data_IF_391152741653
#
_entry.id   IF_391152741653
#
_cell.length_a   1.000
_cell.length_b   1.000
_cell.length_c   1.000
_cell.angle_alpha   90.00
_cell.angle_beta   90.00
_cell.angle_gamma   90.00
#
_symmetry.space_group_name_H-M   'P 1'
#
loop_
_entity.id
_entity.type
_entity.pdbx_description
1 polymer ?
#
# COMPACT_ATOMS: atom_id res chain seq x y z
N UNK A 1 -7.79 -16.85 10.03
CA UNK A 1 -7.54 -15.47 10.56
C UNK A 1 -6.19 -14.58 11.28
N UNK A 2 -5.54 -15.32 11.98
CA UNK A 2 -4.16 -14.89 13.17
C UNK A 2 -3.26 -15.12 11.60
N UNK A 3 -3.38 -16.19 10.90
CA UNK A 3 -2.06 -15.59 9.69
C UNK A 3 -2.21 -14.66 8.96
N UNK A 4 -3.09 -14.16 8.49
CA UNK A 4 -3.68 -13.11 7.97
C UNK A 4 -3.31 -11.80 8.86
N UNK A 5 -3.45 -12.27 9.81
CA UNK A 5 -3.19 -10.78 11.12
C UNK A 5 -1.52 -10.60 11.06
N UNK A 6 -0.80 -12.19 11.32
CA UNK A 6 0.77 -12.36 11.45
C UNK A 6 1.09 -11.43 10.10
N UNK A 7 0.67 -11.73 8.92
CA UNK A 7 1.22 -11.59 7.99
C UNK A 7 0.97 -10.25 7.56
N UNK A 8 -0.18 -9.43 7.78
CA UNK A 8 -0.39 -7.43 8.02
C UNK A 8 0.56 -7.01 8.62
N UNK A 9 0.78 -7.45 10.08
CA UNK A 9 1.89 -6.97 10.77
C UNK A 9 2.82 -6.90 10.26
N UNK A 10 3.75 -8.17 9.54
CA UNK A 10 5.12 -8.00 8.94
C UNK A 10 5.05 -6.94 7.75
N UNK A 11 3.79 -7.36 7.02
CA UNK A 11 3.92 -6.57 5.60
C UNK A 11 3.75 -5.35 5.83
N UNK A 12 2.89 -4.78 6.87
CA UNK A 12 2.59 -3.07 7.31
C UNK A 12 4.29 -2.96 7.93
N UNK A 13 4.72 -3.46 8.87
CA UNK A 13 5.82 -3.14 8.63
C UNK A 13 7.08 -3.27 8.09
N UNK A 14 7.27 -3.79 7.07
CA UNK A 14 7.93 -3.41 5.58
C UNK A 14 7.50 -2.03 5.14
N UNK A 15 7.02 -1.95 5.19
CA UNK A 15 6.45 -0.40 3.89
C UNK A 15 6.45 0.20 4.87
N UNK A 16 6.01 0.61 6.29
CA UNK A 16 6.59 1.58 6.96
C UNK A 16 7.82 1.69 6.93
N UNK A 17 9.10 0.25 7.01
CA UNK A 17 10.36 1.05 6.90
C UNK A 17 10.95 1.55 5.91
N UNK A 18 10.06 0.83 4.34
CA UNK A 18 10.46 1.07 2.98
C UNK A 18 10.36 2.48 2.73
N UNK A 19 9.12 3.03 3.27
CA UNK A 19 8.34 4.10 2.98
C UNK A 19 8.76 5.35 3.68
N UNK A 20 9.25 5.34 5.06
CA UNK A 20 9.47 6.24 5.78
C UNK A 20 8.07 6.68 6.45
N UNK A 21 6.87 5.31 6.20
CA UNK A 21 5.42 6.07 6.82
C UNK A 21 5.17 5.85 8.27
N UNK A 22 3.92 6.98 8.39
CA UNK A 22 3.59 6.24 10.06
C UNK A 22 3.07 4.74 10.52
N UNK A 23 3.27 4.34 11.39
CA UNK A 23 2.20 3.15 11.63
C UNK A 23 1.32 2.76 12.59
N UNK A 24 0.18 2.95 11.85
CA UNK A 24 -1.19 2.61 12.99
C UNK A 24 -1.52 1.10 12.98
N UNK A 25 -2.46 0.49 14.12
CA UNK A 25 -2.28 -0.79 13.57
C UNK A 25 -4.01 -0.10 14.61
N UNK A 26 -5.21 -1.02 13.98
CA UNK A 26 -6.57 -1.14 14.35
C UNK A 26 -6.90 -2.01 14.58
N UNK A 27 -7.93 -2.24 15.19
CA UNK A 27 -9.15 -3.28 15.48
C UNK A 27 -10.47 -2.39 15.48
N UNK A 28 -10.90 -2.41 16.71
CA UNK A 28 -11.98 -1.31 17.06
C UNK A 28 -11.66 -0.31 17.28
N UNK A 29 -10.51 0.23 17.96
CA UNK A 29 -9.56 0.93 18.07
C UNK A 29 -8.54 1.45 17.49
N UNK A 30 -7.90 2.58 17.14
CA UNK A 30 -6.28 3.21 16.97
C UNK A 30 -5.18 2.38 18.08
N UNK A 31 -4.12 1.99 17.70
CA UNK A 31 -3.27 2.03 18.81
C UNK A 31 -1.62 1.79 18.14
N UNK A 32 -1.24 2.30 18.90
CA UNK A 32 0.23 2.05 18.28
C UNK A 32 1.03 1.00 19.46
N UNK A 33 2.33 0.23 18.71
CA UNK A 33 3.25 -0.43 19.40
C UNK A 33 3.53 0.06 20.77
N UNK A 34 3.69 -0.81 21.97
CA UNK A 34 4.08 -0.52 22.72
C UNK A 34 5.26 -0.08 23.05
N UNK A 35 6.24 -0.69 22.29
CA UNK A 35 7.48 -0.65 22.13
C UNK A 35 8.36 0.35 20.72
N UNK A 36 9.56 0.37 20.70
CA UNK A 36 10.02 0.78 19.34
C UNK A 36 10.52 -0.28 18.75
N UNK A 37 9.97 -0.28 17.47
CA UNK A 37 10.36 -1.65 16.30
C UNK A 37 11.92 -1.31 15.69
N UNK A 38 13.16 -1.93 16.98
CA UNK A 38 14.23 -1.68 16.03
C UNK A 38 15.29 -3.19 15.54
N UNK A 39 14.39 -4.11 16.21
CA UNK A 39 14.92 -5.40 15.63
C UNK A 39 13.95 -6.18 14.52
N UNK A 40 14.04 -7.51 14.00
CA UNK A 40 13.37 -8.45 13.58
C UNK A 40 12.46 -9.04 14.87
N UNK A 41 12.96 -9.22 15.93
CA UNK A 41 12.43 -9.76 17.42
C UNK A 41 11.50 -9.00 17.85
N UNK A 42 11.38 -7.57 17.38
CA UNK A 42 10.54 -6.83 18.08
C UNK A 42 8.93 -6.78 17.36
N UNK A 43 9.26 -7.16 15.71
CA UNK A 43 8.58 -7.08 14.51
C UNK A 43 7.51 -8.51 15.06
N UNK A 44 8.34 -9.97 15.06
CA UNK A 44 7.57 -10.70 15.40
C UNK A 44 6.68 -11.04 16.71
N UNK A 45 7.32 -10.36 17.76
CA UNK A 45 6.69 -10.15 19.22
C UNK A 45 5.45 -9.28 18.78
N UNK A 46 5.53 -8.67 17.55
CA UNK A 46 4.15 -7.34 17.29
C UNK A 46 3.01 -8.03 16.81
N UNK A 47 4.21 -9.15 15.93
CA UNK A 47 2.84 -10.29 15.13
C UNK A 47 1.99 -10.96 16.16
N UNK A 48 2.60 -11.40 17.01
CA UNK A 48 2.33 -12.52 17.38
C UNK A 48 1.56 -12.46 18.98
N UNK A 49 1.56 -10.95 19.27
CA UNK A 49 0.27 -10.05 20.48
C UNK A 49 -0.30 -9.00 19.77
N UNK A 50 -0.70 -9.04 18.40
CA UNK A 50 -1.62 -8.90 17.91
C UNK A 50 -2.90 -9.39 17.53
N UNK A 51 -4.03 -9.29 18.65
CA UNK A 51 -5.19 -10.21 18.37
C UNK A 51 -6.16 -9.55 17.72
N UNK A 52 -6.39 -10.77 16.96
CA UNK A 52 -8.15 -10.76 16.15
C UNK A 52 -9.03 -10.20 17.66
N UNK A 53 -9.83 -9.34 16.75
CA UNK A 53 -11.14 -9.41 17.27
C UNK A 53 -12.50 -9.32 16.78
N UNK A 54 -13.51 -9.63 17.18
CA UNK A 54 -14.80 -10.18 15.96
C UNK A 54 -15.07 -8.71 15.57
N UNK A 55 -14.85 -8.02 15.83
CA UNK A 55 -15.15 -6.62 15.88
C UNK A 55 -13.88 -5.96 14.34
N UNK A 56 -14.11 -5.09 13.31
CA UNK A 56 -13.14 -4.67 12.56
C UNK A 56 -13.99 -3.43 12.10
N UNK A 57 -13.13 -1.69 12.70
CA UNK A 57 -13.31 -0.65 12.14
C UNK A 57 -12.38 0.40 11.74
N UNK A 58 -12.07 -0.25 10.23
CA UNK A 58 -10.99 0.36 9.55
C UNK A 58 -11.12 2.01 9.70
N UNK A 59 -12.27 2.59 10.00
CA UNK A 59 -12.14 3.80 10.21
C UNK A 59 -11.18 4.58 11.21
N UNK A 60 -11.28 3.52 12.13
CA UNK A 60 -10.53 4.33 13.81
C UNK A 60 -9.16 4.09 13.20
N UNK A 61 -7.82 3.65 12.01
CA UNK A 61 -6.77 3.67 11.51
C UNK A 61 -6.93 5.42 11.16
N UNK A 62 -8.38 5.92 10.54
CA UNK A 62 -8.16 7.52 9.74
C UNK A 62 -8.84 8.72 11.07
N UNK A 63 -9.29 8.35 11.82
CA UNK A 63 -10.02 9.30 12.75
C UNK A 63 -9.12 10.24 13.40
N UNK A 64 -7.82 10.09 13.94
CA UNK A 64 -6.94 11.07 13.89
C UNK A 64 -6.55 12.23 12.98
N UNK A 65 -6.16 11.71 11.98
CA UNK A 65 -5.74 12.29 10.79
C UNK A 65 -7.06 13.31 10.17
N UNK A 66 -8.30 13.02 10.29
CA UNK A 66 -9.09 13.85 9.91
C UNK A 66 -9.10 14.90 10.87
N UNK A 67 -9.22 14.25 12.36
CA UNK A 67 -9.48 15.32 13.15
C UNK A 67 -8.38 16.67 13.51
N UNK A 68 -7.36 15.82 13.14
CA UNK A 68 -6.20 16.95 13.54
C UNK A 68 -5.91 17.55 11.91
N UNK A 69 -6.65 16.99 11.10
CA UNK A 69 -6.26 17.86 9.91
C UNK A 69 -4.90 17.52 9.36
N UNK A 70 -4.43 16.72 9.64
CA UNK A 70 -3.11 16.23 9.08
C UNK A 70 -2.92 15.76 7.72
N UNK A 71 -2.59 16.31 6.74
CA UNK A 71 -2.07 15.83 5.64
C UNK A 71 -1.44 14.92 5.29
N UNK A 72 -2.35 13.50 4.61
CA UNK A 72 -1.30 12.45 4.35
C UNK A 72 -1.78 12.42 2.83
N UNK A 73 -0.52 11.82 2.26
CA UNK A 73 -1.08 12.12 0.77
C UNK A 73 -1.07 10.74 0.37
N UNK A 74 -0.58 9.34 0.98
CA UNK A 74 -1.51 7.92 0.35
C UNK A 74 -1.58 7.21 1.96
N UNK A 75 -2.62 6.13 1.77
CA UNK A 75 -3.01 5.56 2.48
C UNK A 75 -2.93 4.12 2.13
N UNK A 76 -2.09 3.44 2.96
CA UNK A 76 -1.92 2.33 2.58
C UNK A 76 -2.49 1.51 4.02
N UNK A 77 -3.69 0.68 3.45
CA UNK A 77 -4.39 0.02 4.19
C UNK A 77 -4.68 -1.94 3.92
N UNK A 78 -4.05 -2.19 5.52
CA UNK A 78 -3.71 -3.64 5.10
C UNK A 78 -5.27 -4.13 6.02
N UNK A 79 -6.03 -5.20 5.21
CA UNK A 79 -7.32 -5.76 5.96
C UNK A 79 -8.03 -6.45 4.86
N UNK A 80 -9.22 -7.12 5.35
CA UNK A 80 -9.70 -8.10 4.33
C UNK A 80 -11.25 -7.48 3.82
N UNK A 81 -10.91 -6.36 4.27
CA UNK A 81 -11.77 -5.61 3.85
C UNK A 81 -13.34 -5.75 4.36
N UNK A 82 -13.93 -6.27 5.52
CA UNK A 82 -15.12 -6.75 6.26
C UNK A 82 -15.35 -5.40 7.40
N UNK A 83 -15.06 -3.84 7.09
CA UNK A 83 -15.66 -3.36 8.05
C UNK A 83 -17.28 -3.39 8.33
N UNK A 84 -17.29 -3.53 9.94
CA UNK A 84 -18.68 -3.84 10.48
C UNK A 84 -19.07 -3.18 11.55
N UNK A 85 -17.69 -1.94 11.73
CA UNK A 85 -18.18 -1.28 13.46
C UNK A 85 -17.83 0.05 13.18
N UNK A 86 -18.28 1.03 13.38
CA UNK A 86 -18.26 2.21 12.93
C UNK A 86 -17.54 3.02 14.29
N UNK A 87 -17.00 3.91 14.32
CA UNK A 87 -16.06 4.85 15.00
C UNK A 87 -16.80 6.28 14.74
N UNK A 88 -16.29 6.86 16.46
CA UNK A 88 -16.77 8.74 16.50
C UNK A 88 -15.48 9.12 16.19
N UNK A 89 -15.89 10.28 15.91
CA UNK A 89 -15.48 11.87 15.67
C UNK A 89 -15.20 12.21 16.56
N UNK A 90 -14.31 13.20 16.94
CA UNK A 90 -14.40 14.51 18.12
C UNK A 90 -15.53 14.86 18.35
N UNK A 91 -16.27 15.15 17.36
CA UNK A 91 -17.88 16.00 17.29
C UNK A 91 -19.03 14.87 18.09
N UNK A 92 -18.87 13.25 18.28
CA UNK A 92 -19.33 12.61 18.52
C UNK A 92 -19.83 11.99 17.39
N UNK A 93 -19.80 12.12 16.44
CA UNK A 93 -20.60 11.89 14.67
C UNK A 93 -19.63 10.13 14.29
N UNK A 94 -21.20 9.29 14.45
CA UNK A 94 -20.57 7.90 14.15
C UNK A 94 -20.63 7.77 12.74
N UNK A 95 -19.47 7.36 12.06
CA UNK A 95 -19.14 7.26 10.86
C UNK A 95 -18.22 5.68 10.23
N UNK A 96 -18.35 5.43 9.16
CA UNK A 96 -17.64 4.40 8.38
C UNK A 96 -16.47 4.80 7.61
N UNK A 97 -15.52 3.93 7.28
CA UNK A 97 -13.95 4.16 6.95
C UNK A 97 -14.50 5.02 5.38
N UNK A 98 -15.46 4.42 4.42
CA UNK A 98 -16.37 5.28 3.18
C UNK A 98 -16.08 6.45 3.13
N UNK A 99 -17.35 7.02 4.29
CA UNK A 99 -18.02 8.26 4.45
C UNK A 99 -16.33 9.07 5.11
N UNK A 100 -15.74 8.71 5.69
CA UNK A 100 -15.08 9.27 6.46
C UNK A 100 -13.46 9.80 5.53
N UNK A 101 -13.42 8.81 4.78
CA UNK A 101 -12.33 9.23 3.68
C UNK A 101 -12.52 10.29 2.28
N UNK A 102 -14.48 10.29 2.68
CA UNK A 102 -14.49 10.71 1.44
C UNK A 102 -14.86 12.49 2.03
N UNK A 103 -15.33 12.13 2.94
CA UNK A 103 -14.99 13.60 3.92
C UNK A 103 -13.39 14.56 4.01
N UNK A 104 -12.88 13.15 4.45
CA UNK A 104 -11.04 13.53 4.11
C UNK A 104 -10.42 14.13 3.02
N UNK A 105 -11.03 13.42 2.13
CA UNK A 105 -10.48 13.80 0.32
C UNK A 105 -11.08 15.62 0.31
N UNK A 106 -12.22 15.80 0.69
CA UNK A 106 -13.23 16.92 0.55
C UNK A 106 -12.22 18.10 1.04
N UNK A 107 -11.84 17.73 2.39
CA UNK A 107 -11.69 18.82 3.47
C UNK A 107 -10.23 19.14 3.77
N UNK A 108 -9.39 18.10 3.65
CA UNK A 108 -8.14 17.73 3.81
C UNK A 108 -7.05 17.56 2.89
N UNK A 109 -7.12 17.08 2.07
CA UNK A 109 -6.14 16.04 1.14
C UNK A 109 -6.73 14.99 0.18
N UNK A 110 -6.66 15.35 -0.91
CA UNK A 110 -6.95 14.63 -1.72
C UNK A 110 -6.23 13.84 -2.23
N UNK A 111 -6.53 12.75 -1.39
CA UNK A 111 -5.52 11.30 -0.71
C UNK A 111 -5.59 10.73 -1.50
N UNK A 112 -4.42 9.63 -1.82
CA UNK A 112 -4.49 8.56 -2.65
C UNK A 112 -4.91 7.35 -1.89
N UNK A 113 -5.24 6.48 -1.88
CA UNK A 113 -5.28 5.19 -1.39
C UNK A 113 -5.23 3.96 -1.84
N UNK A 114 -4.28 2.77 -1.14
CA UNK A 114 -3.86 1.52 -1.28
C UNK A 114 -4.56 0.22 -0.38
N UNK A 115 -5.49 -0.35 -0.96
CA UNK A 115 -5.80 -1.53 -0.45
C UNK A 115 -4.48 -3.06 -0.48
N UNK A 116 -4.75 -3.59 0.56
CA UNK A 116 -3.82 -4.26 0.12
C UNK A 116 -4.70 -5.66 1.37
N UNK A 117 -5.50 -6.20 0.02
CA UNK A 117 -6.73 -6.90 0.60
C UNK A 117 -6.36 -8.35 0.77
N UNK A 118 -6.52 -9.32 2.08
CA UNK A 118 -6.29 -10.52 2.52
C UNK A 118 -7.98 -11.13 1.98
N UNK A 119 -8.48 -11.59 1.19
CA UNK A 119 -9.43 -12.16 0.47
C UNK A 119 -9.47 -13.44 0.22
N UNK A 120 -10.77 -14.13 0.13
CA UNK A 120 -10.76 -15.69 0.61
C UNK A 120 -10.81 -16.12 -1.21
N UNK A 121 -11.74 -15.17 -1.98
CA UNK A 121 -12.08 -15.82 -3.41
C UNK A 121 -10.83 -14.78 -4.37
N UNK A 122 -10.24 -15.43 -4.90
CA UNK A 122 -9.13 -14.45 -6.10
C UNK A 122 -10.07 -13.36 -7.07
N UNK A 123 -11.33 -13.76 -7.46
CA UNK A 123 -12.07 -13.59 -8.26
C UNK A 123 -13.31 -12.53 -7.53
N UNK A 124 -12.97 -12.76 -6.41
CA UNK A 124 -13.99 -11.97 -5.57
C UNK A 124 -13.19 -10.79 -5.62
N UNK A 125 -14.00 -9.76 -4.90
CA UNK A 125 -13.99 -8.04 -4.22
C UNK A 125 -14.46 -7.96 -3.14
N UNK A 126 -13.29 -7.47 -2.37
CA UNK A 126 -13.48 -6.65 -0.87
C UNK A 126 -15.06 -5.92 -0.88
N UNK A 127 -15.62 -5.35 -0.01
CA UNK A 127 -16.70 -4.70 0.38
C UNK A 127 -16.22 -3.43 0.11
N UNK A 128 -14.75 -3.01 1.36
CA UNK A 128 -14.86 -1.25 0.52
C UNK A 128 -14.23 -0.83 -0.55
N UNK A 129 -13.71 -1.89 -1.23
CA UNK A 129 -13.21 -1.57 -2.56
C UNK A 129 -14.28 -1.54 -3.48
N UNK A 130 -15.55 -2.44 -3.58
CA UNK A 130 -16.38 -2.22 -4.14
C UNK A 130 -17.14 -1.24 -3.95
N UNK A 131 -17.40 -0.64 -2.40
CA UNK A 131 -17.96 0.70 -2.43
C UNK A 131 -17.18 2.02 -3.08
N UNK A 132 -16.12 1.81 -2.93
CA UNK A 132 -15.01 3.18 -4.11
C UNK A 132 -14.73 2.79 -5.24
N UNK A 133 -15.44 1.65 -5.68
CA UNK A 133 -15.67 1.88 -7.75
C UNK A 133 -16.84 1.62 -7.82
N UNK A 134 -18.02 1.37 -7.05
CA UNK A 134 -19.37 1.72 -7.52
C UNK A 134 -19.25 3.48 -7.51
N UNK A 135 -18.67 4.21 -6.63
CA UNK A 135 -19.00 5.51 -6.27
C UNK A 135 -17.91 6.21 -7.94
N UNK A 136 -17.36 5.29 -8.23
CA UNK A 136 -15.95 5.81 -9.25
C UNK A 136 -14.88 6.76 -8.51
N UNK A 137 -14.55 6.43 -7.48
CA UNK A 137 -13.80 7.63 -6.85
C UNK A 137 -12.21 7.23 -7.64
N UNK A 138 -11.68 7.92 -8.32
CA UNK A 138 -10.23 8.36 -8.55
C UNK A 138 -9.38 7.93 -7.44
N UNK A 139 -7.78 7.66 -7.88
CA UNK A 139 -6.83 7.19 -7.33
C UNK A 139 -6.80 5.99 -5.84
N UNK A 140 -7.49 4.99 -6.09
CA UNK A 140 -8.03 3.91 -5.28
C UNK A 140 -7.55 2.79 -6.18
N UNK A 141 -6.38 1.89 -5.66
CA UNK A 141 -6.01 0.59 -5.71
C UNK A 141 -6.33 -0.01 -5.07
N UNK A 142 -6.03 -1.40 -5.26
CA UNK A 142 -6.34 -2.90 -5.02
C UNK A 142 -5.38 -3.74 -4.99
N UNK A 143 -4.69 -4.36 -4.29
CA UNK A 143 -3.55 -5.34 -4.47
C UNK A 143 -4.40 -6.42 -3.49
N UNK A 144 -4.67 -7.81 -3.82
CA UNK A 144 -5.11 -8.55 -3.64
C UNK A 144 -4.01 -10.42 -3.08
N UNK A 145 -3.96 -10.11 -2.08
CA UNK A 145 -3.39 -11.33 -1.27
C UNK A 145 -4.86 -12.39 -0.88
N UNK A 146 -4.51 -13.64 -1.38
CA UNK A 146 -5.06 -15.03 -0.80
C UNK A 146 -5.14 -14.88 0.54
N UNK A 147 -5.96 -15.26 1.23
CA UNK A 147 -6.37 -15.75 2.72
C UNK A 147 -5.75 -17.06 2.70
N UNK A 148 -6.22 -17.86 1.87
CA UNK A 148 -5.61 -19.32 2.06
C UNK A 148 -4.03 -19.83 1.92
N UNK A 149 -3.74 -19.24 1.08
CA UNK A 149 -2.24 -18.87 0.31
C UNK A 149 -1.82 -17.50 0.26
N UNK A 150 -1.22 -17.65 0.95
CA UNK A 150 -0.25 -15.98 1.52
C UNK A 150 0.91 -16.42 0.84
N UNK A 151 1.32 -15.73 -0.40
CA UNK A 151 2.71 -15.70 -1.30
C UNK A 151 3.26 -14.32 -1.03
N UNK A 152 4.22 -14.46 -0.67
CA UNK A 152 5.13 -13.34 -0.12
C UNK A 152 6.17 -12.82 -1.48
N UNK A 153 6.10 -14.01 -2.39
CA UNK A 153 6.62 -13.80 -3.37
C UNK A 153 6.12 -12.54 -4.59
N UNK A 154 4.81 -12.30 -3.89
CA UNK A 154 3.94 -11.22 -4.30
C UNK A 154 4.15 -9.99 -4.27
N UNK A 155 5.07 -9.59 -2.71
CA UNK A 155 5.54 -8.45 -1.86
C UNK A 155 6.49 -8.03 -3.34
N UNK A 156 7.23 -8.22 -4.18
CA UNK A 156 7.85 -7.30 -5.63
C UNK A 156 6.98 -7.11 -6.45
N UNK A 157 6.01 -7.18 -6.61
CA UNK A 157 4.77 -7.14 -7.52
C UNK A 157 3.94 -5.23 -6.76
N UNK A 158 4.04 -5.86 -5.32
CA UNK A 158 3.32 -4.53 -4.60
C UNK A 158 3.95 -3.43 -4.36
N UNK A 159 5.37 -3.87 -4.54
CA UNK A 159 6.34 -2.78 -4.63
C UNK A 159 6.54 -1.81 -5.76
N UNK A 160 6.12 -2.46 -7.04
CA UNK A 160 6.42 -2.56 -7.87
C UNK A 160 5.31 -1.50 -8.68
N UNK A 161 3.82 -1.90 -8.25
CA UNK A 161 2.53 -1.17 -7.97
C UNK A 161 2.64 0.16 -7.24
N UNK A 162 3.29 0.34 -6.20
CA UNK A 162 3.32 1.07 -5.11
C UNK A 162 4.29 2.34 -5.58
N UNK A 163 5.44 1.63 -6.39
CA UNK A 163 6.32 2.69 -7.15
C UNK A 163 6.16 3.21 -8.67
N UNK A 164 4.84 2.38 -9.12
CA UNK A 164 4.45 2.80 -10.71
C UNK A 164 3.27 3.96 -10.10
N UNK A 165 2.32 3.81 -8.94
CA UNK A 165 1.54 4.40 -8.72
C UNK A 165 1.56 5.53 -7.51
N UNK A 166 2.90 6.19 -7.12
CA UNK A 166 3.73 7.10 -6.78
C UNK A 166 4.39 8.28 -7.80
N UNK A 167 3.61 7.72 -9.03
CA UNK A 167 4.03 8.44 -10.14
C UNK A 167 3.34 10.01 -9.98
N UNK A 168 3.85 11.23 -9.65
CA UNK A 168 4.32 12.19 -10.48
C UNK A 168 5.01 12.04 -11.68
N UNK A 169 5.98 10.73 -11.45
CA UNK A 169 7.03 10.47 -12.35
C UNK A 169 6.66 9.49 -13.95
N UNK A 170 5.73 8.53 -13.82
CA UNK A 170 5.46 7.77 -14.95
C UNK A 170 4.80 8.91 -15.90
N UNK A 171 3.57 9.95 -15.45
CA UNK A 171 3.56 10.61 -16.53
C UNK A 171 4.63 11.57 -17.35
N UNK A 172 5.11 12.28 -16.14
CA UNK A 172 6.29 13.26 -16.73
C UNK A 172 7.15 12.10 -17.90
N UNK A 173 7.45 11.04 -17.60
CA UNK A 173 8.15 10.25 -18.11
C UNK A 173 7.76 9.30 -19.41
N UNK A 174 6.12 9.55 -19.37
CA UNK A 174 5.45 9.20 -20.69
C UNK A 174 5.76 10.56 -21.57
N UNK A 175 5.39 11.46 -21.38
CA UNK A 175 5.51 12.72 -21.98
C UNK A 175 7.08 13.17 -22.60
N UNK A 176 7.77 12.95 -21.37
CA UNK A 176 9.11 12.81 -22.16
C UNK A 176 9.49 11.80 -23.43
N UNK A 177 8.92 10.96 -23.07
CA UNK A 177 9.14 9.57 -24.20
C UNK A 177 8.45 9.64 -25.37
N UNK A 178 7.26 10.36 -24.91
CA UNK A 178 6.50 10.66 -26.18
C UNK A 178 6.83 11.85 -26.96
N UNK A 179 7.56 12.80 -26.12
CA UNK A 179 8.43 14.13 -26.65
C UNK A 179 9.35 13.60 -27.66
N UNK A 180 10.51 12.76 -27.64
CA UNK A 180 11.43 11.87 -27.79
C UNK A 180 11.10 11.04 -29.25
N UNK A 181 10.08 10.57 -29.16
CA UNK A 181 9.39 10.09 -29.57
C UNK A 181 9.14 10.62 -31.57
N UNK A 182 8.36 12.08 -30.73
CA UNK A 182 8.25 12.99 -31.88
C UNK A 182 9.58 13.43 -32.81
N UNK A 183 10.65 14.16 -31.52
CA UNK A 183 11.52 14.60 -32.01
C UNK A 183 12.68 13.96 -32.81
N UNK A 184 12.80 12.42 -32.31
CA UNK A 184 14.27 11.66 -32.72
C UNK A 184 13.38 9.94 -33.69
N UNK A 185 12.07 10.29 -33.88
CA UNK A 185 11.51 8.67 -34.44
C UNK A 185 11.85 7.45 -33.14
N UNK A 186 10.91 6.68 -34.03
CA UNK A 186 10.70 4.98 -33.23
C UNK A 186 12.46 4.49 -32.89
N UNK A 187 12.70 4.23 -34.20
CA UNK A 187 14.13 3.66 -33.99
C UNK A 187 15.16 3.92 -33.59
N UNK A 188 15.12 5.62 -33.02
CA UNK A 188 16.56 5.96 -32.02
C UNK A 188 16.11 5.93 -30.50
N UNK A 189 14.71 6.17 -30.20
CA UNK A 189 14.63 5.43 -28.35
C UNK A 189 14.37 3.95 -28.15
N UNK A 190 14.11 3.21 -28.92
CA UNK A 190 14.37 1.67 -29.01
C UNK A 190 15.82 1.09 -29.00
N UNK A 191 16.16 2.02 -29.78
CA UNK A 191 17.97 1.98 -29.54
C UNK A 191 18.37 1.94 -28.59
N UNK A 192 18.18 3.25 -27.62
CA UNK A 192 18.80 3.77 -26.57
C UNK A 192 18.34 3.11 -25.38
N UNK A 193 16.80 2.38 -25.22
CA UNK A 193 16.15 1.30 -24.46
C UNK A 193 17.35 0.42 -24.05
N UNK A 194 17.57 -0.11 -25.57
CA UNK A 194 18.41 -1.49 -25.50
C UNK A 194 20.24 -1.43 -24.81
N UNK A 195 20.39 0.00 -25.72
CA UNK A 195 21.78 0.34 -25.00
C UNK A 195 21.57 0.12 -23.53
N UNK A 196 20.54 0.75 -23.16
CA UNK A 196 20.60 1.36 -21.36
C UNK A 196 20.57 0.13 -20.58
N UNK A 197 20.23 -1.37 -21.02
CA UNK A 197 19.59 -2.63 -20.34
C UNK A 197 21.24 -3.55 -20.39
N UNK A 198 21.95 -2.58 -21.53
CA UNK A 198 23.68 -3.06 -21.46
C UNK A 198 24.09 -2.62 -20.72
N UNK A 199 23.99 -1.72 -20.23
CA UNK A 199 25.47 -0.71 -19.49
C UNK A 199 25.05 -0.98 -17.85
N UNK A 200 24.21 -1.60 -17.55
CA UNK A 200 23.42 -2.29 -16.42
C UNK A 200 23.85 -3.36 -16.02
N UNK A 201 24.48 -4.18 -17.15
CA UNK A 201 24.68 -5.26 -16.63
C UNK A 201 26.14 -5.48 -16.32
N UNK A 202 26.35 -5.77 -14.80
CA UNK A 202 27.95 -6.01 -13.96
C UNK A 202 28.74 -6.66 -15.13
N UNK A 203 29.42 -6.48 -15.67
CA UNK A 203 30.89 -7.38 -15.99
C UNK A 203 30.78 -8.26 -15.65
N UNK A 204 30.82 -9.22 -16.02
CA UNK A 204 31.35 -10.76 -15.14
C UNK A 204 32.69 -10.95 -15.37
N UNK A 205 33.68 -10.72 -14.80
CA UNK A 205 35.31 -11.04 -14.73
C UNK A 205 34.94 -12.46 -14.37
N UNK A 206 35.63 -13.17 -15.78
CA UNK A 206 36.17 -14.31 -15.14
C UNK A 206 37.63 -14.31 -15.63
N UNK A 207 37.95 -14.68 -14.25
CA UNK A 207 39.46 -15.00 -14.26
C UNK A 207 39.49 -16.16 -14.10
N UNK A 208 39.67 -16.76 -15.44
CA UNK A 208 40.24 -18.34 -15.67
C UNK A 208 41.98 -18.37 -15.71
N UNK A 209 42.32 -18.42 -14.13
CA UNK A 209 43.81 -18.51 -14.34
C UNK A 209 44.44 -20.39 -14.48
N UNK A 210 44.31 -20.65 -15.10
CA UNK A 210 45.56 -21.94 -15.26
C UNK A 210 46.79 -21.40 -15.57
N UNK A 211 47.29 -21.91 -13.94
CA UNK A 211 48.42 -22.82 -13.90
C UNK A 211 48.61 -23.20 -12.50
#
# INVERSE_FOLDING_TARGET
MEVVIRTATILSLILTAVYSAKLNLFNTDMFLPTFTLKTIEDVLTLALTTKATDRTANVAGLVSYYDGKEVIKTFIILTDELENTETQLADGTSIQFFDLFMKYRAEVYTAKLVFISFISNQHGQGQMSTEFQDAYVPDVIQFKFSRDRLDLTKLDNLLGLLSTGSSGTFYDQLEKLQNEFQEKGVESVITNLFNKQTENSIPMETEITTK
#
